data_IF_225909659161
#
_entry.id   IF_225909659161
#
_cell.length_a   1.000
_cell.length_b   1.000
_cell.length_c   1.000
_cell.angle_alpha   90.00
_cell.angle_beta   90.00
_cell.angle_gamma   90.00
#
_symmetry.space_group_name_H-M   'P 1'
#
loop_
_entity.id
_entity.type
_entity.pdbx_description
1 polymer ?
#
# COMPACT_ATOMS: atom_id res chain seq x y z
N UNK A 1 -26.90 -4.95 -1.60
CA UNK A 1 -27.64 -6.67 -1.87
C UNK A 1 -26.16 -7.54 -1.12
N UNK A 2 -26.64 -8.47 -0.93
CA UNK A 2 -25.55 -9.86 -0.91
C UNK A 2 -25.74 -10.32 -2.25
N UNK A 3 -25.10 -10.57 -2.53
CA UNK A 3 -24.94 -11.35 -4.08
C UNK A 3 -24.14 -12.58 -4.02
N UNK A 4 -24.99 -13.95 -4.40
CA UNK A 4 -24.19 -15.10 -4.05
C UNK A 4 -23.98 -15.13 -5.82
N UNK A 5 -22.43 -14.88 -6.46
CA UNK A 5 -22.35 -15.44 -7.59
C UNK A 5 -22.21 -16.91 -7.58
N UNK A 6 -23.15 -17.77 -8.58
CA UNK A 6 -23.04 -18.81 -8.81
C UNK A 6 -21.48 -19.45 -9.49
N UNK A 7 -20.35 -18.41 -10.17
CA UNK A 7 -19.40 -18.70 -10.80
C UNK A 7 -18.69 -18.19 -10.11
N UNK A 8 -16.94 -18.66 -10.03
CA UNK A 8 -16.28 -18.07 -9.13
C UNK A 8 -15.29 -17.50 -10.43
N UNK A 9 -15.67 -16.80 -10.95
CA UNK A 9 -15.40 -15.82 -12.06
C UNK A 9 -16.74 -14.23 -12.72
N UNK A 10 -16.35 -13.77 -12.41
CA UNK A 10 -17.24 -12.38 -13.21
C UNK A 10 -16.88 -11.49 -13.38
N UNK A 11 -16.99 -10.90 -14.69
CA UNK A 11 -16.97 -9.43 -15.45
C UNK A 11 -17.99 -8.82 -15.52
N UNK A 12 -17.79 -7.91 -14.83
CA UNK A 12 -18.63 -6.66 -14.41
C UNK A 12 -18.68 -5.41 -15.38
N UNK A 13 -19.61 -5.20 -16.44
CA UNK A 13 -19.38 -3.86 -17.39
C UNK A 13 -20.43 -2.74 -17.16
N UNK A 14 -20.84 -1.90 -16.24
CA UNK A 14 -21.51 -1.33 -15.91
C UNK A 14 -21.15 0.09 -15.68
N UNK A 15 -21.88 1.13 -16.02
CA UNK A 15 -21.86 2.61 -15.86
C UNK A 15 -21.41 3.00 -14.41
N UNK A 16 -22.41 2.78 -13.63
CA UNK A 16 -21.91 2.82 -12.03
C UNK A 16 -22.44 1.37 -11.56
N UNK A 17 -21.86 0.63 -10.72
CA UNK A 17 -22.08 -0.17 -9.56
C UNK A 17 -22.00 0.40 -8.18
N UNK A 18 -23.02 0.21 -7.06
CA UNK A 18 -23.53 0.78 -6.49
C UNK A 18 -23.01 -0.31 -5.16
N UNK A 19 -22.49 -0.63 -3.92
CA UNK A 19 -23.14 -1.40 -2.95
C UNK A 19 -23.44 -2.66 -3.03
N UNK A 20 -22.43 -3.54 -3.48
CA UNK A 20 -22.72 -4.99 -3.33
C UNK A 20 -21.63 -5.88 -1.84
N UNK A 21 -22.42 -6.67 -1.72
CA UNK A 21 -21.35 -8.03 -0.76
C UNK A 21 -21.24 -8.91 -1.44
N UNK A 22 -20.18 -9.40 -1.30
CA UNK A 22 -19.51 -11.03 -2.12
C UNK A 22 -18.95 -11.38 -0.55
N UNK A 23 -19.99 -12.76 -0.67
CA UNK A 23 -19.35 -13.83 0.44
C UNK A 23 -19.25 -15.47 0.00
N UNK A 24 -18.44 -15.50 -0.03
CA UNK A 24 -18.22 -16.77 -0.93
C UNK A 24 -17.00 -17.77 -0.24
N UNK A 25 -16.88 -18.81 -0.37
CA UNK A 25 -16.00 -19.63 0.23
C UNK A 25 -14.48 -19.02 -1.13
N UNK A 26 -14.68 -19.54 -2.27
CA UNK A 26 -13.47 -18.80 -2.82
C UNK A 26 -13.84 -18.29 -4.43
N UNK A 27 -13.23 -16.79 -4.26
CA UNK A 27 -13.44 -16.17 -5.73
C UNK A 27 -12.22 -15.74 -6.89
N UNK A 28 -12.31 -16.52 -7.90
CA UNK A 28 -10.75 -16.87 -8.52
C UNK A 28 -10.41 -15.60 -9.58
N UNK A 29 -11.70 -15.14 -10.38
CA UNK A 29 -11.50 -14.27 -11.33
C UNK A 29 -12.20 -12.90 -11.43
N UNK A 30 -11.94 -11.88 -11.38
CA UNK A 30 -12.75 -10.81 -11.37
C UNK A 30 -12.55 -9.40 -12.23
N UNK A 31 -13.51 -9.23 -13.34
CA UNK A 31 -12.94 -7.78 -13.89
C UNK A 31 -14.07 -7.19 -13.76
N UNK A 32 -13.74 -5.76 -12.85
CA UNK A 32 -14.83 -4.63 -12.65
C UNK A 32 -14.40 -4.10 -13.56
N UNK A 33 -15.16 -3.29 -14.83
CA UNK A 33 -14.57 -2.04 -15.43
C UNK A 33 -16.23 -1.27 -15.82
N UNK A 34 -15.71 -0.31 -14.90
CA UNK A 34 -17.03 0.75 -14.78
C UNK A 34 -16.82 2.10 -14.89
N UNK A 35 -17.30 2.90 -14.98
CA UNK A 35 -16.82 4.75 -14.64
C UNK A 35 -17.42 4.68 -13.24
N UNK A 36 -17.97 4.61 -12.52
CA UNK A 36 -18.29 4.44 -10.51
C UNK A 36 -18.26 3.29 -10.32
N UNK A 37 -17.05 2.50 -9.76
CA UNK A 37 -17.82 1.74 -8.46
C UNK A 37 -17.76 1.75 -6.77
N UNK A 38 -18.77 2.09 -6.48
CA UNK A 38 -18.67 2.65 -4.62
C UNK A 38 -18.98 1.36 -4.02
N UNK A 39 -18.81 1.45 -3.03
CA UNK A 39 -18.97 0.11 -1.89
C UNK A 39 -18.88 -1.02 -2.15
N UNK A 40 -17.80 -1.62 -1.80
CA UNK A 40 -17.92 -3.18 -1.88
C UNK A 40 -16.93 -3.59 -0.78
N UNK A 41 -17.97 -4.67 -0.68
CA UNK A 41 -17.14 -6.07 0.77
C UNK A 41 -17.18 -7.40 -0.08
N UNK A 42 -16.05 -7.35 -0.07
CA UNK A 42 -15.26 -8.74 0.07
C UNK A 42 -15.04 -9.98 0.85
N UNK A 43 -15.78 -10.59 1.66
CA UNK A 43 -15.61 -11.72 2.77
C UNK A 43 -15.20 -12.88 1.81
N UNK A 44 -14.45 -13.45 1.36
CA UNK A 44 -13.85 -14.67 1.41
C UNK A 44 -12.87 -15.39 2.11
N UNK A 45 -13.13 -16.53 1.82
CA UNK A 45 -11.36 -17.87 2.36
C UNK A 45 -10.45 -17.07 1.35
N UNK A 46 -10.56 -17.62 0.30
CA UNK A 46 -9.67 -17.07 -1.00
C UNK A 46 -10.57 -16.05 -2.22
N UNK A 47 -9.59 -15.17 -2.05
CA UNK A 47 -10.02 -13.99 -3.27
C UNK A 47 -8.53 -14.25 -4.23
N UNK A 48 -8.79 -14.59 -5.90
CA UNK A 48 -7.80 -14.37 -6.00
C UNK A 48 -7.93 -13.78 -7.63
N UNK A 49 -6.56 -13.22 -8.05
CA UNK A 49 -7.35 -12.37 -9.08
C UNK A 49 -8.23 -11.42 -9.55
N UNK A 50 -8.54 -9.97 -9.20
CA UNK A 50 -9.23 -9.55 -9.32
C UNK A 50 -8.39 -8.19 -10.23
N UNK A 51 -9.36 -7.86 -11.02
CA UNK A 51 -9.01 -6.58 -11.79
C UNK A 51 -9.81 -5.45 -11.97
N UNK A 52 -9.57 -3.99 -10.96
CA UNK A 52 -10.26 -2.94 -11.47
C UNK A 52 -10.08 -1.89 -12.34
N UNK A 53 -10.93 -1.69 -13.28
CA UNK A 53 -10.59 -0.59 -14.56
C UNK A 53 -11.69 0.46 -14.53
N UNK A 54 -11.68 1.72 -13.83
CA UNK A 54 -12.86 2.35 -13.54
C UNK A 54 -12.43 4.00 -13.09
N UNK A 55 -13.35 4.75 -13.95
CA UNK A 55 -12.76 6.25 -13.19
C UNK A 55 -12.63 6.18 -11.78
N UNK A 56 -13.57 6.34 -11.32
CA UNK A 56 -14.00 6.03 -9.96
C UNK A 56 -13.66 4.94 -8.89
N UNK A 57 -13.29 4.94 -7.78
CA UNK A 57 -13.07 3.44 -7.05
C UNK A 57 -13.28 3.87 -5.74
N UNK A 58 -14.41 4.09 -5.34
CA UNK A 58 -14.51 4.27 -3.60
C UNK A 58 -14.86 3.49 -2.87
N UNK A 59 -14.24 3.30 -1.49
CA UNK A 59 -15.15 2.37 -0.44
C UNK A 59 -14.62 0.62 -0.91
N UNK A 60 -13.90 0.29 -0.50
CA UNK A 60 -13.72 -1.05 -0.79
C UNK A 60 -13.04 -2.12 0.33
N UNK A 61 -14.10 -2.66 1.26
CA UNK A 61 -13.38 -3.78 1.75
C UNK A 61 -12.92 -5.22 1.63
N UNK A 62 -11.84 -5.48 2.04
CA UNK A 62 -11.44 -7.16 1.71
C UNK A 62 -11.02 -7.60 3.01
N UNK A 63 -12.17 -8.69 3.33
CA UNK A 63 -11.82 -9.45 4.61
C UNK A 63 -11.48 -10.98 4.26
N UNK A 64 -10.44 -11.30 4.28
CA UNK A 64 -10.44 -12.62 3.31
C UNK A 64 -9.39 -13.11 4.10
N UNK A 65 -9.18 -14.61 3.98
CA UNK A 65 -8.11 -15.09 4.24
C UNK A 65 -6.27 -14.74 3.72
N UNK A 66 -6.67 -15.02 2.33
CA UNK A 66 -5.90 -15.42 1.64
C UNK A 66 -6.49 -14.36 -0.01
N UNK A 67 -5.42 -13.27 -0.04
CA UNK A 67 -5.86 -12.48 -1.18
C UNK A 67 -4.55 -11.83 -1.88
N UNK A 68 -5.06 -12.65 -3.43
CA UNK A 68 -3.57 -12.54 -3.93
C UNK A 68 -3.92 -12.35 -5.45
N UNK A 69 -3.37 -11.51 -6.35
CA UNK A 69 -2.91 -10.60 -7.25
C UNK A 69 -4.36 -9.73 -7.27
N UNK A 70 -4.17 -8.45 -7.03
CA UNK A 70 -5.40 -7.17 -7.42
C UNK A 70 -4.51 -6.61 -8.26
N UNK A 71 -4.86 -5.75 -9.40
CA UNK A 71 -4.82 -4.64 -10.07
C UNK A 71 -5.64 -4.06 -10.16
N UNK A 72 -5.22 -2.33 -9.41
CA UNK A 72 -6.29 -1.41 -9.50
C UNK A 72 -5.92 -0.21 -10.20
N UNK A 73 -6.63 0.01 -11.70
CA UNK A 73 -6.31 0.99 -12.20
C UNK A 73 -7.32 1.48 -12.72
N UNK A 74 -7.11 2.80 -12.22
CA UNK A 74 -8.19 3.93 -11.88
C UNK A 74 -8.01 5.36 -11.88
N UNK A 75 -8.91 6.21 -12.68
CA UNK A 75 -8.25 7.93 -12.49
C UNK A 75 -8.10 8.22 -10.75
N UNK A 76 -9.38 7.35 -9.65
CA UNK A 76 -9.69 8.24 -9.01
C UNK A 76 -9.80 7.43 -7.24
N UNK A 77 -8.56 6.59 -6.48
CA UNK A 77 -8.67 5.25 -5.78
C UNK A 77 -9.18 5.92 -4.43
N UNK A 78 -10.04 5.77 -3.49
CA UNK A 78 -10.41 6.36 -2.51
C UNK A 78 -10.84 5.36 -1.23
N UNK A 79 -10.16 5.47 -0.64
CA UNK A 79 -10.45 4.64 0.92
C UNK A 79 -10.60 3.14 0.34
N UNK A 80 -9.64 2.35 0.75
CA UNK A 80 -9.77 0.91 0.82
C UNK A 80 -9.06 0.52 1.81
N UNK A 81 -9.67 -0.37 2.41
CA UNK A 81 -9.28 -1.54 3.78
C UNK A 81 -8.82 -3.02 3.21
N UNK A 82 -7.57 -3.48 3.62
CA UNK A 82 -7.78 -4.79 3.28
C UNK A 82 -6.95 -5.27 4.97
N UNK A 83 -7.70 -6.18 5.07
CA UNK A 83 -7.75 -6.90 6.82
C UNK A 83 -7.51 -8.48 5.97
N UNK A 84 -6.51 -8.81 5.89
CA UNK A 84 -6.17 -10.66 5.53
C UNK A 84 -5.18 -11.15 6.39
N UNK A 85 -5.01 -12.49 6.16
CA UNK A 85 -3.93 -12.81 6.86
C UNK A 85 -3.02 -13.30 5.74
N UNK A 86 -2.90 -13.05 4.62
CA UNK A 86 -2.07 -13.38 3.67
C UNK A 86 -2.69 -12.14 2.22
N UNK A 87 -1.53 -11.33 1.86
CA UNK A 87 -1.85 -10.39 0.83
C UNK A 87 -0.58 -10.51 -0.05
N UNK A 88 -0.44 -11.25 -0.99
CA UNK A 88 0.68 -11.49 -2.07
C UNK A 88 1.23 -10.21 -2.91
N UNK A 89 0.67 -10.51 -3.75
CA UNK A 89 0.65 -9.01 -4.87
C UNK A 89 -0.41 -7.94 -5.17
N UNK A 90 -0.33 -6.82 -4.99
CA UNK A 90 -1.22 -6.00 -5.43
C UNK A 90 -0.40 -5.01 -6.38
N UNK A 91 -0.73 -4.49 -7.75
CA UNK A 91 -0.75 -3.39 -7.90
C UNK A 91 -1.56 -1.95 -8.29
N UNK A 92 -1.49 -1.21 -7.39
CA UNK A 92 -2.16 0.42 -8.01
C UNK A 92 -1.18 1.42 -8.87
N UNK A 93 -2.21 1.15 -10.08
CA UNK A 93 -1.61 2.68 -11.36
C UNK A 93 -2.92 3.30 -11.34
N UNK A 94 -2.58 4.79 -10.53
CA UNK A 94 -3.82 5.48 -9.99
C UNK A 94 -3.03 7.16 -10.94
N UNK A 95 -4.14 7.63 -11.17
CA UNK A 95 -3.72 9.22 -11.17
C UNK A 95 -3.48 9.57 -9.41
N UNK A 96 -4.91 9.14 -8.44
CA UNK A 96 -5.49 10.04 -7.24
C UNK A 96 -5.21 8.95 -6.40
N UNK A 97 -4.59 8.48 -5.33
CA UNK A 97 -4.77 7.47 -4.50
C UNK A 97 -4.70 8.02 -2.92
N UNK A 98 -6.07 8.13 -2.54
CA UNK A 98 -5.98 8.77 -1.13
C UNK A 98 -5.64 7.51 -0.04
N UNK A 99 -6.71 7.07 1.34
CA UNK A 99 -6.47 6.72 2.02
C UNK A 99 -6.39 5.03 1.56
N UNK A 100 -5.56 4.22 2.24
CA UNK A 100 -6.00 2.82 2.20
C UNK A 100 -5.32 2.21 4.04
N UNK A 101 -5.63 1.41 4.44
CA UNK A 101 -5.63 0.38 5.10
C UNK A 101 -5.22 -1.19 4.68
N UNK A 102 -3.95 -1.26 5.43
CA UNK A 102 -3.50 -2.48 5.25
C UNK A 102 -2.80 -3.15 6.93
N UNK A 103 -3.70 -4.13 7.26
CA UNK A 103 -4.12 -4.98 8.53
C UNK A 103 -3.76 -6.42 8.00
N UNK A 104 -2.71 -7.01 7.87
CA UNK A 104 -2.53 -8.24 7.88
C UNK A 104 -1.48 -9.40 8.30
N UNK A 105 -1.60 -10.20 8.45
CA UNK A 105 -0.45 -11.48 9.01
C UNK A 105 0.93 -10.64 7.91
N UNK A 106 0.53 -11.04 6.55
CA UNK A 106 1.86 -11.47 5.57
C UNK A 106 1.50 -10.76 4.13
N UNK A 107 2.35 -9.35 4.27
CA UNK A 107 2.32 -8.69 2.92
C UNK A 107 3.62 -8.42 2.44
N UNK A 108 3.07 -9.10 1.15
CA UNK A 108 4.56 -9.17 0.68
C UNK A 108 5.39 -8.57 -0.80
N UNK A 109 4.38 -8.51 -1.73
CA UNK A 109 4.64 -7.18 -2.91
C UNK A 109 3.99 -6.41 -3.40
N UNK A 110 4.43 -4.92 -2.87
CA UNK A 110 3.08 -4.02 -3.45
C UNK A 110 3.91 -2.77 -4.54
N UNK A 111 3.19 -2.82 -5.46
CA UNK A 111 3.99 -1.46 -6.35
C UNK A 111 2.66 -0.59 -6.41
N UNK A 112 3.16 1.15 -5.88
CA UNK A 112 2.52 1.75 -6.00
C UNK A 112 2.78 2.96 -7.13
N UNK A 113 1.86 2.88 -8.96
CA UNK A 113 2.32 3.58 -9.39
C UNK A 113 1.89 5.04 -9.71
N UNK A 114 1.39 6.25 -9.01
CA UNK A 114 0.45 7.51 -8.98
C UNK A 114 1.14 8.37 -9.17
N UNK A 115 0.73 9.17 -9.78
CA UNK A 115 0.63 10.98 -9.53
C UNK A 115 0.42 11.13 -8.32
N UNK A 116 -0.49 11.22 -7.43
CA UNK A 116 -0.71 11.41 -5.89
C UNK A 116 -1.36 10.25 -4.82
N UNK A 117 -0.24 10.21 -3.98
CA UNK A 117 -0.67 8.89 -3.01
C UNK A 117 -0.39 9.62 -1.46
N UNK A 118 -1.45 9.62 -0.60
CA UNK A 118 -1.98 10.23 0.33
C UNK A 118 -1.68 9.54 1.78
N UNK A 119 -2.41 9.44 2.53
CA UNK A 119 -2.43 8.42 3.60
C UNK A 119 -2.58 6.93 3.38
N UNK A 120 -1.29 6.29 3.74
CA UNK A 120 -1.06 5.15 4.25
C UNK A 120 -1.01 4.75 5.12
N UNK A 121 -1.27 3.19 5.79
CA UNK A 121 -0.99 2.72 7.24
C UNK A 121 -1.15 1.35 6.79
N UNK A 122 -0.01 0.60 7.06
CA UNK A 122 0.83 -0.71 6.94
C UNK A 122 0.80 -1.12 8.66
N UNK A 123 -0.20 -1.87 8.92
CA UNK A 123 0.11 -2.65 10.40
C UNK A 123 -0.40 -4.23 9.78
N UNK A 124 1.18 -4.58 9.61
CA UNK A 124 1.50 -5.80 9.53
C UNK A 124 2.15 -6.67 10.03
N UNK A 125 2.69 -7.73 10.37
CA UNK A 125 3.22 -8.64 11.26
C UNK A 125 4.91 -8.94 10.29
N UNK A 126 4.55 -9.23 9.06
CA UNK A 126 5.48 -9.04 8.21
C UNK A 126 5.36 -8.11 6.94
N UNK A 127 6.09 -7.08 6.79
CA UNK A 127 5.98 -6.50 5.36
C UNK A 127 7.37 -6.72 4.26
N UNK A 128 7.23 -7.28 3.40
CA UNK A 128 8.40 -7.27 2.42
C UNK A 128 8.88 -6.31 1.70
N UNK A 129 8.24 -6.41 0.34
CA UNK A 129 9.24 -5.65 -0.56
C UNK A 129 7.56 -4.72 -1.20
N UNK A 130 7.93 -3.07 -0.81
CA UNK A 130 7.07 -2.26 -1.49
C UNK A 130 7.61 -1.32 -2.39
N UNK A 131 7.16 -0.90 -3.59
CA UNK A 131 7.71 -0.12 -4.31
C UNK A 131 6.78 1.35 -4.25
N UNK A 132 7.35 2.26 -4.20
CA UNK A 132 6.73 3.70 -4.17
C UNK A 132 6.74 4.79 -5.83
N UNK A 133 6.50 4.22 -6.07
CA UNK A 133 6.94 5.14 -7.84
C UNK A 133 5.37 6.53 -7.99
N UNK A 134 5.87 7.59 -7.50
CA UNK A 134 4.68 8.72 -7.57
C UNK A 134 5.47 9.82 -7.79
N UNK A 135 4.57 10.86 -7.87
CA UNK A 135 4.91 12.16 -8.01
C UNK A 135 5.11 12.81 -6.93
N UNK A 136 4.20 12.82 -6.18
CA UNK A 136 3.74 12.99 -4.80
C UNK A 136 3.56 12.10 -3.83
N UNK A 137 4.07 12.00 -2.68
CA UNK A 137 3.69 10.61 -1.36
C UNK A 137 3.61 11.74 -0.26
N UNK A 138 2.91 11.73 0.45
CA UNK A 138 2.71 12.59 1.84
C UNK A 138 2.74 11.71 3.03
N UNK A 139 1.85 11.05 3.45
CA UNK A 139 1.93 10.35 4.63
C UNK A 139 2.09 8.85 4.93
N UNK A 140 2.69 8.47 5.23
CA UNK A 140 2.89 7.27 5.36
C UNK A 140 3.21 6.61 6.90
N UNK A 141 2.26 5.50 7.53
CA UNK A 141 2.75 4.89 8.80
C UNK A 141 2.89 3.41 8.19
N UNK A 142 4.46 3.17 8.58
CA UNK A 142 4.16 1.76 9.24
C UNK A 142 4.52 1.15 10.26
N UNK A 143 4.02 0.31 11.45
CA UNK A 143 3.50 -0.37 11.95
C UNK A 143 3.69 -1.81 12.09
N UNK A 144 4.82 -2.01 12.08
CA UNK A 144 5.17 -3.89 11.52
C UNK A 144 6.56 -4.57 12.81
N UNK A 145 6.28 -5.79 12.47
CA UNK A 145 7.20 -6.61 13.25
C UNK A 145 8.59 -6.47 12.84
N UNK A 146 8.06 -6.86 11.52
CA UNK A 146 9.62 -6.83 10.57
C UNK A 146 9.05 -6.37 8.99
N UNK A 147 10.21 -5.29 8.87
CA UNK A 147 9.88 -4.79 7.55
C UNK A 147 11.20 -4.58 6.59
N UNK A 148 10.95 -5.19 5.56
CA UNK A 148 12.45 -5.41 4.73
C UNK A 148 13.06 -4.66 3.67
N UNK A 149 11.97 -4.69 2.75
CA UNK A 149 12.66 -3.66 1.38
C UNK A 149 11.90 -2.73 0.99
N UNK A 150 12.00 -1.31 1.43
CA UNK A 150 11.07 -0.53 0.74
C UNK A 150 11.64 0.65 -0.04
N UNK A 151 11.28 0.77 -1.12
CA UNK A 151 11.88 1.56 -2.42
C UNK A 151 10.79 3.07 -2.42
N UNK A 152 11.47 3.93 -2.32
CA UNK A 152 10.63 5.42 -2.16
C UNK A 152 11.39 6.13 -4.01
N UNK A 153 10.46 6.19 -4.58
CA UNK A 153 11.08 6.93 -6.30
C UNK A 153 10.26 7.84 -6.33
N UNK A 154 10.37 9.17 -5.50
CA UNK A 154 9.36 10.38 -5.80
C UNK A 154 9.87 11.78 -5.98
N UNK A 155 9.10 12.29 -6.57
CA UNK A 155 9.50 13.75 -6.56
C UNK A 155 9.43 14.36 -5.26
N UNK A 156 8.33 14.22 -4.31
CA UNK A 156 8.17 14.75 -3.64
C UNK A 156 7.58 13.52 -2.22
N UNK A 157 8.55 13.38 -1.05
CA UNK A 157 8.22 12.82 -0.45
C UNK A 157 8.07 13.55 1.20
N UNK A 158 7.21 13.50 1.61
CA UNK A 158 6.99 14.81 3.08
C UNK A 158 7.33 13.05 4.23
N UNK A 159 5.94 12.99 5.06
CA UNK A 159 6.17 11.80 5.98
C UNK A 159 6.01 10.86 6.39
N UNK A 160 7.18 10.29 6.83
CA UNK A 160 6.98 8.81 6.79
C UNK A 160 7.16 8.50 8.32
N UNK A 161 6.61 7.67 9.01
CA UNK A 161 6.62 6.76 10.15
C UNK A 161 6.98 5.44 10.19
N UNK A 162 8.57 5.09 10.63
CA UNK A 162 8.46 3.69 10.68
C UNK A 162 8.61 3.67 12.40
N UNK A 163 7.52 2.53 12.34
CA UNK A 163 7.85 2.02 13.71
C UNK A 163 7.46 0.41 14.40
N UNK A 164 9.25 -0.34 13.60
CA UNK A 164 8.95 -1.40 14.09
C UNK A 164 10.58 -2.12 14.25
N UNK A 165 9.88 -3.74 14.63
CA UNK A 165 10.79 -4.33 15.52
C UNK A 165 12.17 -3.84 14.36
N UNK A 166 11.93 -4.87 13.24
CA UNK A 166 13.08 -4.82 12.65
C UNK A 166 13.54 -4.16 11.28
N UNK A 167 14.05 -2.69 10.71
CA UNK A 167 13.84 -2.64 9.57
C UNK A 167 15.28 -2.35 9.18
N UNK A 168 15.11 -3.10 7.62
CA UNK A 168 16.25 -4.01 7.01
C UNK A 168 16.80 -2.88 5.76
N UNK A 169 16.11 -2.38 4.67
CA UNK A 169 16.87 -1.76 3.49
C UNK A 169 15.34 -1.21 2.78
N UNK A 170 15.95 0.84 3.21
CA UNK A 170 15.18 1.61 2.42
C UNK A 170 16.13 2.11 1.84
N UNK A 171 15.43 2.63 0.57
CA UNK A 171 16.24 2.89 -0.73
C UNK A 171 15.05 4.32 -0.75
N UNK A 172 15.30 5.94 -0.64
CA UNK A 172 15.08 6.95 -0.81
C UNK A 172 15.71 7.85 -1.77
N UNK A 173 14.97 7.59 -2.90
CA UNK A 173 15.16 8.60 -4.35
C UNK A 173 14.35 9.69 -4.74
N UNK A 174 14.85 10.32 -4.12
CA UNK A 174 13.78 11.57 -4.32
C UNK A 174 14.11 12.97 -4.18
N UNK A 175 13.57 14.03 -4.98
CA UNK A 175 13.70 15.46 -5.51
C UNK A 175 13.88 16.20 -3.95
N UNK A 176 12.57 15.93 -3.24
CA UNK A 176 12.83 16.74 -2.13
C UNK A 176 11.57 15.48 -0.60
N UNK A 177 13.02 15.35 0.23
CA UNK A 177 12.47 14.57 1.51
C UNK A 177 12.79 15.46 2.56
N UNK A 178 11.23 15.36 3.40
CA UNK A 178 10.83 16.22 4.59
C UNK A 178 11.34 15.70 5.44
N UNK A 179 10.27 14.90 6.42
CA UNK A 179 9.75 14.16 7.37
C UNK A 179 10.40 12.71 7.70
N UNK A 180 11.19 12.00 8.08
CA UNK A 180 11.75 10.81 8.08
C UNK A 180 11.90 10.70 10.12
N UNK A 181 10.77 9.44 10.49
CA UNK A 181 10.71 9.30 11.87
C UNK A 181 10.98 8.33 11.40
N UNK A 182 12.22 7.14 11.98
CA UNK A 182 12.64 5.70 12.48
C UNK A 182 12.77 5.70 13.96
N UNK A 183 11.53 4.96 14.46
CA UNK A 183 11.67 4.03 15.65
C UNK A 183 11.62 2.61 15.91
N UNK A 184 12.93 1.87 15.75
CA UNK A 184 12.88 0.83 15.57
C UNK A 184 13.65 0.13 16.75
N UNK A 185 13.43 -1.28 16.85
CA UNK A 185 14.52 -2.05 17.61
C UNK A 185 16.13 -1.92 16.84
N UNK A 186 15.95 -2.78 15.51
CA UNK A 186 17.31 -2.59 14.68
C UNK A 186 16.82 -1.75 13.24
N UNK A 187 17.62 -1.32 12.94
CA UNK A 187 17.89 -0.19 11.87
C UNK A 187 18.97 -1.01 10.81
N UNK A 188 18.93 -1.27 9.57
CA UNK A 188 20.42 -1.99 9.03
C UNK A 188 20.71 -1.19 8.14
N UNK A 189 19.87 -0.66 6.87
CA UNK A 189 20.52 -0.33 5.69
C UNK A 189 19.86 0.78 5.34
N UNK A 190 20.40 2.08 5.24
CA UNK A 190 19.39 3.16 4.72
C UNK A 190 20.21 3.90 3.40
N UNK A 191 19.56 4.30 2.38
CA UNK A 191 19.99 5.00 0.79
C UNK A 191 19.20 6.22 1.02
N UNK A 192 19.85 6.89 1.27
CA UNK A 192 19.31 8.49 1.01
C UNK A 192 19.86 8.93 -0.53
N UNK A 193 19.81 9.26 -1.31
CA UNK A 193 19.46 9.91 -2.78
C UNK A 193 18.84 11.02 -3.05
N UNK A 194 18.77 12.19 -2.34
CA UNK A 194 17.66 13.36 -2.18
C UNK A 194 18.47 14.39 -2.55
N UNK A 195 17.87 15.60 -3.22
CA UNK A 195 18.35 16.47 -3.81
C UNK A 195 18.54 17.16 -2.46
N UNK A 196 17.17 17.37 -1.96
CA UNK A 196 16.69 18.12 -0.27
C UNK A 196 16.35 16.82 0.54
N UNK A 197 17.12 17.43 1.98
CA UNK A 197 16.96 16.58 3.00
C UNK A 197 16.67 17.54 4.03
N UNK A 198 15.13 17.14 4.81
CA UNK A 198 15.11 18.46 6.03
C UNK A 198 15.12 17.72 7.52
N UNK A 199 14.38 16.99 8.16
CA UNK A 199 14.51 16.38 9.03
C UNK A 199 14.80 14.59 8.76
N UNK A 200 15.35 14.30 9.73
CA UNK A 200 15.19 12.89 10.28
C UNK A 200 15.55 12.38 11.46
N UNK A 201 14.59 11.89 11.91
CA UNK A 201 14.57 11.35 13.76
C UNK A 201 14.74 9.83 13.69
N UNK A 202 16.24 9.28 14.34
CA UNK A 202 16.43 8.47 14.57
C UNK A 202 15.68 7.63 16.27
N UNK A 203 15.26 6.83 16.47
CA UNK A 203 15.09 6.56 17.84
C UNK A 203 15.05 4.69 17.56
N UNK A 204 16.65 4.66 17.38
CA UNK A 204 16.90 2.77 17.31
C UNK A 204 17.39 2.55 18.35
N UNK A 205 17.46 1.27 18.85
CA UNK A 205 18.45 0.53 19.88
C UNK A 205 19.97 0.33 18.75
N UNK A 206 19.68 0.10 17.65
CA UNK A 206 21.06 -0.74 16.86
C UNK A 206 20.66 0.16 15.68
N UNK A 207 21.60 1.03 14.89
CA UNK A 207 22.20 1.31 13.53
C UNK A 207 23.00 0.69 13.22
N UNK A 208 23.14 0.15 11.58
CA UNK A 208 24.76 -0.40 11.39
C UNK A 208 25.05 0.23 9.94
N UNK A 209 24.08 0.87 8.96
CA UNK A 209 24.68 1.35 7.77
C UNK A 209 24.03 2.80 7.57
N UNK A 210 24.05 3.97 7.14
CA UNK A 210 23.20 4.42 6.84
C UNK A 210 24.33 5.44 5.39
N UNK A 211 23.86 5.48 4.25
CA UNK A 211 24.45 6.07 3.18
C UNK A 211 23.35 7.41 2.38
N UNK A 212 24.43 8.45 2.69
CA UNK A 212 23.44 9.67 1.80
C UNK A 212 23.97 11.14 2.29
N UNK A 213 23.44 12.47 1.72
CA UNK A 213 24.28 13.89 2.14
C UNK A 213 23.48 14.00 3.43
N UNK A 214 24.99 14.46 4.48
CA UNK A 214 24.17 14.60 6.01
C UNK A 214 23.78 15.96 6.28
N UNK A 215 22.40 16.38 5.64
CA UNK A 215 21.68 17.92 5.70
C UNK A 215 20.86 17.55 7.21
N UNK A 216 21.18 17.80 8.36
CA UNK A 216 20.85 18.08 9.65
C UNK A 216 20.00 16.87 9.82
N UNK A 217 20.15 15.72 10.51
CA UNK A 217 20.86 14.58 11.97
C UNK A 217 19.83 15.15 13.19
N UNK A 218 18.54 15.05 13.23
CA UNK A 218 18.39 14.61 14.94
C UNK A 218 18.38 13.55 15.49
N UNK A 219 19.51 13.40 16.28
CA UNK A 219 19.42 11.77 16.78
C UNK A 219 18.93 12.05 18.25
#
# INVERSE_FOLDING_TARGET
MVIFWPSNSVVSNNKDLTTQVFNNKDLTTQVFNNKDLTTQVFNNKDLTTQVFNNKDLTTQVFNNKDLTTQVFNNKDLTTQVFNNKDLTTQVFNNKDLTTQVFNNKDLTTQVFNNKDLTTQVFNNKDLTTQVFNNKDLTTQVFNNKDLTTQVFNNKDLTTQVFNNKDLTTQVFNNKDLTTQVFNNKNLTTQVFNNKNLTTQVFNNKNLTTQQGREDRCVT
#
